data_IF_973048774741
#
_entry.id   IF_973048774741
#
_cell.length_a   1.000
_cell.length_b   1.000
_cell.length_c   1.000
_cell.angle_alpha   90.00
_cell.angle_beta   90.00
_cell.angle_gamma   90.00
#
_symmetry.space_group_name_H-M   'P 1'
#
loop_
_entity.id
_entity.type
_entity.pdbx_description
1 polymer ?
#
# COMPACT_ATOMS: atom_id res chain seq x y z
N UNK A 1 25.31 12.92 -6.56
CA UNK A 1 24.31 14.11 -6.16
C UNK A 1 22.84 14.14 -6.56
N UNK A 2 22.47 13.10 -7.75
CA UNK A 2 21.33 13.01 -8.20
C UNK A 2 20.47 11.99 -7.21
N UNK A 3 21.10 11.30 -6.93
CA UNK A 3 20.26 10.44 -5.68
C UNK A 3 20.16 11.14 -4.67
N UNK A 4 21.26 11.65 -4.10
CA UNK A 4 21.27 12.60 -2.58
C UNK A 4 19.65 13.76 -2.97
N UNK A 5 19.53 14.31 -3.80
CA UNK A 5 18.29 15.13 -4.13
C UNK A 5 17.15 14.35 -4.40
N UNK A 6 16.72 13.04 -4.87
CA UNK A 6 16.05 12.06 -4.84
C UNK A 6 15.62 11.50 -3.09
N UNK A 7 16.44 11.46 -1.93
CA UNK A 7 16.67 11.03 -0.79
C UNK A 7 16.23 12.36 -0.20
N UNK A 8 16.47 13.72 -0.46
CA UNK A 8 16.30 15.04 0.14
C UNK A 8 14.59 15.22 0.01
N UNK A 9 14.39 15.14 -1.72
CA UNK A 9 12.62 15.11 -2.01
C UNK A 9 11.24 14.53 -1.22
N UNK A 10 11.84 12.49 -1.00
CA UNK A 10 11.29 11.70 -0.87
C UNK A 10 10.87 12.26 0.73
N UNK A 11 12.16 12.43 1.85
CA UNK A 11 12.50 12.81 2.86
C UNK A 11 11.68 13.94 3.64
N UNK A 12 11.47 15.04 2.96
CA UNK A 12 10.84 16.43 3.00
C UNK A 12 11.85 17.51 4.15
N UNK A 13 13.10 16.67 4.09
CA UNK A 13 14.17 17.23 4.84
C UNK A 13 14.77 18.33 3.92
N UNK A 14 14.10 19.58 4.71
CA UNK A 14 14.60 20.82 3.35
C UNK A 14 16.40 21.45 4.52
N UNK A 15 17.16 20.66 4.38
CA UNK A 15 18.77 20.98 4.99
C UNK A 15 19.37 21.78 3.67
N UNK A 16 19.84 22.29 3.98
CA UNK A 16 21.15 22.59 3.38
C UNK A 16 22.67 22.18 3.57
N UNK A 17 22.58 20.68 4.65
CA UNK A 17 23.73 20.21 4.82
C UNK A 17 23.10 18.65 3.56
N UNK A 18 24.84 18.45 3.43
CA UNK A 18 24.34 17.01 2.35
C UNK A 18 24.02 16.00 3.56
N UNK A 19 22.79 14.93 3.07
CA UNK A 19 22.46 14.05 3.94
C UNK A 19 23.33 12.68 3.74
N UNK A 20 24.18 12.85 5.05
CA UNK A 20 25.11 11.68 5.06
C UNK A 20 24.37 9.88 5.56
N UNK A 21 24.63 9.25 5.51
CA UNK A 21 24.26 7.92 5.43
C UNK A 21 24.71 7.63 7.18
N UNK A 22 23.84 7.02 8.25
CA UNK A 22 23.81 6.83 9.26
C UNK A 22 25.29 5.94 9.41
N UNK A 23 25.38 4.87 8.43
CA UNK A 23 26.14 3.92 8.55
C UNK A 23 27.03 3.75 6.97
N UNK A 24 28.19 3.89 7.21
CA UNK A 24 29.36 3.75 6.05
C UNK A 24 29.63 2.57 5.49
N UNK A 25 29.68 1.27 6.81
CA UNK A 25 29.46 0.28 5.05
C UNK A 25 28.02 -0.58 5.40
N UNK A 26 28.13 -0.95 3.80
CA UNK A 26 26.51 -1.69 3.62
C UNK A 26 26.94 -3.42 4.11
N UNK A 27 25.69 -3.30 4.95
CA UNK A 27 25.61 -4.68 5.64
C UNK A 27 24.10 -5.20 5.36
N UNK A 28 24.40 -6.90 5.18
CA UNK A 28 23.09 -7.71 4.90
C UNK A 28 22.20 -7.21 5.90
N UNK A 29 20.98 -6.92 5.26
CA UNK A 29 19.60 -7.35 6.51
C UNK A 29 18.67 -8.48 7.11
N UNK A 30 19.09 -8.38 8.10
CA UNK A 30 18.74 -10.26 8.41
C UNK A 30 17.25 -10.26 8.11
N UNK A 31 17.12 -11.42 7.09
CA UNK A 31 15.92 -11.96 6.89
C UNK A 31 15.09 -13.19 7.94
N UNK A 32 14.32 -12.26 8.76
CA UNK A 32 13.43 -12.97 9.68
C UNK A 32 12.27 -13.02 9.24
N UNK A 33 11.64 -14.36 9.55
CA UNK A 33 10.26 -14.76 9.05
C UNK A 33 9.40 -14.52 7.93
N UNK A 34 10.37 -14.39 6.98
CA UNK A 34 9.89 -14.44 5.01
C UNK A 34 8.97 -15.59 4.64
N UNK A 35 9.18 -16.79 5.60
CA UNK A 35 8.44 -18.04 4.67
C UNK A 35 6.98 -18.13 4.66
N UNK A 36 6.50 -17.94 5.26
CA UNK A 36 4.87 -17.63 4.85
C UNK A 36 4.28 -16.62 4.80
N UNK A 37 3.52 -15.81 3.37
CA UNK A 37 2.87 -15.01 3.11
C UNK A 37 1.29 -16.13 3.04
N UNK A 38 0.69 -15.10 3.29
CA UNK A 38 -1.07 -15.57 3.38
C UNK A 38 -1.67 -14.08 3.05
N UNK A 39 -2.21 -14.34 1.81
CA UNK A 39 -3.17 -13.09 1.67
C UNK A 39 -4.61 -12.57 2.20
N UNK A 40 -4.90 -13.84 3.14
CA UNK A 40 -6.20 -13.34 4.00
C UNK A 40 -5.79 -12.64 5.08
N UNK A 41 -4.65 -12.59 5.29
CA UNK A 41 -4.14 -11.99 6.80
C UNK A 41 -3.52 -10.90 6.60
N UNK A 42 -2.59 -10.78 5.11
CA UNK A 42 -2.46 -9.45 4.57
C UNK A 42 -3.83 -8.18 4.83
N UNK A 43 -2.78 -6.98 5.04
CA UNK A 43 -4.02 -5.78 4.96
C UNK A 43 -4.81 -5.26 4.15
N UNK A 44 -4.29 -6.14 2.56
CA UNK A 44 -5.30 -6.01 1.39
C UNK A 44 -6.25 -6.92 1.22
N UNK A 45 -6.23 -8.10 1.76
CA UNK A 45 -6.73 -9.30 1.94
C UNK A 45 -7.76 -9.14 3.04
N UNK A 46 -7.61 -8.13 3.97
CA UNK A 46 -8.53 -7.84 5.07
C UNK A 46 -9.37 -6.84 4.36
N UNK A 47 -8.69 -5.60 3.87
CA UNK A 47 -9.58 -4.73 3.27
C UNK A 47 -10.75 -5.56 1.92
N UNK A 48 -10.19 -6.21 0.84
CA UNK A 48 -11.17 -6.67 0.40
C UNK A 48 -11.83 -7.29 1.17
N UNK A 49 -11.86 -8.04 2.05
CA UNK A 49 -12.93 -8.88 2.80
C UNK A 49 -13.68 -7.94 3.51
N UNK A 50 -13.74 -6.58 4.23
CA UNK A 50 -14.54 -5.63 4.51
C UNK A 50 -15.49 -5.14 3.47
N UNK A 51 -15.00 -4.69 2.20
CA UNK A 51 -15.12 -4.16 0.91
C UNK A 51 -16.75 -4.96 0.48
N UNK A 52 -15.97 -6.57 0.65
CA UNK A 52 -17.18 -7.53 0.83
C UNK A 52 -18.71 -7.63 1.51
N UNK A 53 -17.96 -7.20 3.05
CA UNK A 53 -19.22 -7.26 3.96
C UNK A 53 -20.19 -5.56 3.94
N UNK A 54 -19.39 -4.87 3.42
CA UNK A 54 -19.69 -3.44 3.20
C UNK A 54 -20.57 -3.80 1.78
N UNK A 55 -20.17 -4.32 0.75
CA UNK A 55 -21.33 -4.62 -0.31
C UNK A 55 -22.92 -5.43 -0.23
N UNK A 56 -22.20 -6.63 0.92
CA UNK A 56 -23.42 -7.62 1.47
C UNK A 56 -24.66 -6.05 2.03
N UNK A 57 -23.86 -5.32 2.70
CA UNK A 57 -25.05 -4.73 3.50
C UNK A 57 -25.60 -3.61 2.45
N UNK A 58 -24.96 -3.32 1.43
CA UNK A 58 -25.59 -2.52 0.25
C UNK A 58 -26.71 -3.01 -0.44
N UNK A 59 -26.27 -4.37 -0.65
CA UNK A 59 -27.74 -5.21 -1.27
C UNK A 59 -28.69 -5.28 0.05
N UNK A 60 -28.65 -5.13 1.15
CA UNK A 60 -29.64 -5.49 2.05
C UNK A 60 -30.78 -4.37 2.01
N UNK A 61 -29.41 -3.30 1.97
CA UNK A 61 -29.73 -1.90 2.12
C UNK A 61 -30.87 -2.05 0.79
N UNK A 62 -30.45 -1.95 -0.67
CA UNK A 62 -31.43 -1.66 -1.85
C UNK A 62 -32.68 -2.30 -1.24
N UNK A 63 -32.64 -3.74 -0.50
CA UNK A 63 -33.66 -4.69 -0.73
C UNK A 63 -35.24 -3.78 0.31
N UNK A 64 -34.38 -2.74 1.10
CA UNK A 64 -35.20 -2.16 1.84
C UNK A 64 -36.29 -0.88 0.89
N UNK A 65 -35.95 -1.00 0.14
CA UNK A 65 -36.55 -0.38 -0.90
C UNK A 65 -37.96 -0.80 -1.15
N UNK A 66 -38.32 -2.20 -1.36
CA UNK A 66 -39.14 -2.90 -1.27
C UNK A 66 -40.65 -2.96 0.03
N UNK A 67 -40.22 -2.47 1.18
CA UNK A 67 -40.26 -2.01 2.57
C UNK A 67 -41.41 -0.80 2.10
N UNK A 68 -42.66 -0.61 3.30
CA UNK A 68 -43.78 0.11 2.98
C UNK A 68 -42.20 1.16 4.18
N UNK A 69 -42.66 2.32 4.15
CA UNK A 69 -41.53 4.05 4.38
C UNK A 69 -42.91 4.20 5.54
N UNK A 70 -42.35 4.82 6.60
CA UNK A 70 -42.85 4.99 7.67
C UNK A 70 -42.18 6.43 8.04
N UNK A 71 -43.06 8.13 7.55
CA UNK A 71 -42.37 9.53 7.73
C UNK A 71 -42.91 9.61 9.47
N UNK A 72 -42.91 10.55 10.15
CA UNK A 72 -43.07 10.83 10.70
C UNK A 72 -42.89 12.61 10.89
N UNK A 73 -43.26 13.69 10.69
CA UNK A 73 -43.28 14.95 10.51
C UNK A 73 -43.71 15.64 12.00
N UNK A 74 -42.82 16.81 12.52
CA UNK A 74 -43.31 17.55 13.87
C UNK A 74 -43.50 18.81 12.46
N UNK A 75 -44.71 19.83 12.71
CA UNK A 75 -44.55 21.01 12.23
C UNK A 75 -44.29 22.24 13.46
N UNK A 76 -44.13 23.54 13.66
CA UNK A 76 -44.40 24.54 14.38
C UNK A 76 -44.65 25.68 12.97
N UNK A 77 -45.61 26.02 13.16
CA UNK A 77 -46.27 27.20 13.03
C UNK A 77 -46.21 28.28 13.48
N UNK A 78 -45.54 29.38 13.32
CA UNK A 78 -46.04 30.42 14.08
C UNK A 78 -46.96 31.43 13.18
N UNK A 79 -47.93 32.12 13.72
CA UNK A 79 -48.91 33.20 12.72
C UNK A 79 -48.30 34.65 13.20
N UNK A 80 -47.60 35.34 12.36
CA UNK A 80 -47.29 37.05 12.90
C UNK A 80 -48.81 37.65 12.80
N UNK A 81 -49.29 38.42 13.54
CA UNK A 81 -50.45 39.03 13.74
C UNK A 81 -50.27 40.33 13.15
N UNK A 82 -49.22 40.88 13.06
CA UNK A 82 -49.19 42.24 12.43
C UNK A 82 -49.37 42.41 10.91
N UNK A 83 -48.89 41.69 10.08
CA UNK A 83 -49.19 41.25 8.64
C UNK A 83 -50.18 40.65 8.16
N UNK A 84 -51.39 41.39 7.78
CA UNK A 84 -52.28 41.39 7.26
C UNK A 84 -52.77 41.59 5.77
N UNK A 85 -52.03 41.33 4.66
CA UNK A 85 -52.17 42.05 3.33
C UNK A 85 -53.76 41.94 2.71
N UNK A 86 -54.43 41.06 3.43
CA UNK A 86 -55.95 40.48 3.06
C UNK A 86 -56.86 40.83 3.71
N UNK A 87 -56.44 41.64 4.74
CA UNK A 87 -57.68 41.96 5.78
C UNK A 87 -58.84 40.89 5.86
N UNK A 88 -58.09 39.83 6.36
CA UNK A 88 -58.85 38.36 6.51
C UNK A 88 -58.82 38.39 8.48
N UNK A 89 -60.51 38.09 8.81
CA UNK A 89 -60.93 38.40 10.19
C UNK A 89 -59.87 36.96 10.52
N UNK A 90 -59.31 37.15 11.79
CA UNK A 90 -58.56 36.46 12.35
C UNK A 90 -59.48 36.00 13.47
N UNK A 91 -60.35 36.13 13.90
CA UNK A 91 -61.05 36.35 15.11
C UNK A 91 -60.81 34.91 15.79
N UNK A 92 -61.01 33.91 14.52
CA UNK A 92 -60.98 32.54 14.33
C UNK A 92 -59.87 31.33 14.97
N UNK A 93 -58.98 32.45 14.39
CA UNK A 93 -57.27 31.87 14.81
C UNK A 93 -56.99 32.25 16.26
N UNK A 94 -56.70 31.20 16.89
CA UNK A 94 -55.96 31.52 18.02
C UNK A 94 -54.62 32.50 18.12
N UNK A 95 -54.64 33.51 18.70
CA UNK A 95 -52.93 34.06 18.32
C UNK A 95 -51.99 33.00 19.02
N UNK A 96 -50.98 32.73 18.34
CA UNK A 96 -50.27 31.03 19.10
C UNK A 96 -49.44 30.55 18.27
N UNK A 97 -48.61 29.68 18.43
CA UNK A 97 -47.81 28.42 17.60
C UNK A 97 -48.92 27.71 17.44
N UNK A 98 -49.08 27.25 16.08
CA UNK A 98 -49.78 25.77 15.50
C UNK A 98 -48.42 24.96 15.80
N UNK A 99 -48.94 23.52 16.41
CA UNK A 99 -47.86 22.65 16.57
C UNK A 99 -49.00 21.22 15.88
N UNK A 100 -48.32 20.63 14.60
CA UNK A 100 -48.84 19.61 14.20
C UNK A 100 -48.03 18.67 14.21
N UNK A 101 -48.47 17.56 14.46
CA UNK A 101 -47.86 15.98 13.69
C UNK A 101 -48.40 15.25 12.49
N UNK A 102 -47.45 14.62 11.75
CA UNK A 102 -47.71 14.02 10.50
C UNK A 102 -47.38 12.70 10.20
N UNK A 103 -48.12 11.85 10.83
CA UNK A 103 -47.85 10.35 10.07
C UNK A 103 -48.15 9.95 8.82
N UNK A 104 -47.05 9.51 7.70
CA UNK A 104 -47.15 9.59 6.84
C UNK A 104 -46.90 7.79 6.37
N UNK A 105 -47.57 6.81 5.79
CA UNK A 105 -46.77 5.64 5.10
C UNK A 105 -47.20 5.75 3.82
N UNK A 106 -45.52 5.79 2.97
CA UNK A 106 -45.35 5.18 2.29
C UNK A 106 -45.51 4.09 0.99
N UNK A 107 -46.54 3.44 0.22
CA UNK A 107 -46.15 1.93 -0.27
C UNK A 107 -45.47 2.21 -1.64
N UNK A 108 -44.53 1.48 -2.04
CA UNK A 108 -44.27 1.59 -3.51
C UNK A 108 -44.98 0.66 -4.39
N UNK A 109 -45.90 1.52 -5.27
CA UNK A 109 -46.28 0.65 -6.07
C UNK A 109 -45.71 -0.03 -7.70
N UNK A 110 -44.38 0.22 -7.88
CA UNK A 110 -43.83 -0.15 -8.89
C UNK A 110 -42.52 -0.26 -8.28
N UNK A 111 -41.97 -1.61 -8.46
CA UNK A 111 -40.51 -2.09 -8.19
C UNK A 111 -39.77 -2.41 -9.05
N UNK A 112 -40.09 -1.73 -10.59
CA UNK A 112 -38.77 -2.38 -11.21
C UNK A 112 -37.66 -1.35 -10.87
N UNK A 113 -37.76 0.03 -10.86
CA UNK A 113 -36.45 0.51 -10.36
C UNK A 113 -35.48 0.52 -8.91
N UNK A 114 -36.48 -0.17 -7.87
CA UNK A 114 -35.97 -1.26 -6.47
C UNK A 114 -35.30 -2.12 -6.95
N UNK A 115 -35.78 -3.46 -8.21
CA UNK A 115 -35.63 -4.73 -8.46
C UNK A 115 -33.91 -4.40 -9.19
N UNK A 116 -34.06 -3.09 -10.07
CA UNK A 116 -32.54 -2.58 -10.57
C UNK A 116 -31.53 -2.64 -9.86
N UNK A 117 -31.80 -1.54 -9.02
CA UNK A 117 -30.93 -1.32 -7.76
C UNK A 117 -30.85 -2.29 -6.89
N UNK A 118 -31.05 -3.63 -6.34
CA UNK A 118 -30.93 -4.45 -6.16
C UNK A 118 -29.87 -5.11 -7.12
N UNK A 119 -30.76 -5.62 -8.28
CA UNK A 119 -29.31 -6.50 -9.60
C UNK A 119 -28.14 -5.74 -9.39
N UNK A 120 -28.27 -4.49 -9.72
CA UNK A 120 -27.04 -3.63 -9.82
C UNK A 120 -26.24 -4.08 -8.60
N UNK A 121 -26.61 -4.00 -7.45
CA UNK A 121 -25.62 -3.71 -6.23
C UNK A 121 -25.50 -5.60 -5.65
N UNK A 122 -25.83 -6.20 -6.51
CA UNK A 122 -25.54 -7.95 -6.56
C UNK A 122 -24.58 -7.90 -7.46
N UNK A 123 -24.33 -7.49 -8.38
CA UNK A 123 -23.61 -7.42 -9.75
C UNK A 123 -21.82 -6.68 -9.26
N UNK A 124 -22.32 -5.39 -8.48
CA UNK A 124 -21.13 -4.74 -7.91
C UNK A 124 -20.49 -5.96 -6.94
N UNK A 125 -21.37 -6.53 -6.11
CA UNK A 125 -20.26 -7.36 -5.03
C UNK A 125 -19.94 -8.66 -5.82
N UNK A 126 -20.52 -9.61 -7.07
CA UNK A 126 -20.12 -10.00 -7.73
C UNK A 126 -18.62 -9.82 -8.50
N UNK A 127 -19.05 -8.57 -8.84
CA UNK A 127 -17.39 -7.87 -9.87
C UNK A 127 -16.05 -7.82 -8.25
N UNK A 128 -16.74 -7.38 -6.93
CA UNK A 128 -15.62 -7.43 -5.85
C UNK A 128 -14.88 -8.69 -5.97
N UNK A 129 -15.74 -9.66 -5.79
CA UNK A 129 -14.96 -10.71 -5.44
C UNK A 129 -14.34 -11.79 -6.43
N UNK A 130 -14.73 -11.14 -7.98
CA UNK A 130 -13.47 -11.50 -8.99
C UNK A 130 -11.96 -11.13 -9.01
N UNK A 131 -12.46 -9.34 -8.13
CA UNK A 131 -11.29 -8.55 -8.26
C UNK A 131 -9.91 -8.98 -7.04
N UNK A 132 -10.83 -9.47 -6.05
CA UNK A 132 -10.51 -10.19 -4.45
C UNK A 132 -9.23 -11.17 -5.27
N UNK A 133 -10.29 -11.94 -5.81
CA UNK A 133 -9.72 -12.96 -6.74
C UNK A 133 -8.86 -13.07 -7.28
N UNK A 134 -8.84 -12.51 -8.39
CA UNK A 134 -7.42 -11.68 -9.12
C UNK A 134 -6.35 -11.31 -7.79
N UNK A 135 -6.45 -10.23 -7.09
CA UNK A 135 -5.74 -9.73 -6.71
C UNK A 135 -4.71 -10.58 -5.94
N UNK A 136 -5.30 -11.54 -5.10
CA UNK A 136 -4.75 -12.44 -4.55
C UNK A 136 -3.48 -13.53 -5.56
N UNK A 137 -4.38 -13.93 -6.60
CA UNK A 137 -3.36 -14.51 -7.83
C UNK A 137 -2.31 -13.96 -7.86
N UNK A 138 -2.70 -12.70 -8.27
CA UNK A 138 -1.48 -11.50 -8.48
C UNK A 138 -0.21 -11.39 -7.53
N UNK A 139 -0.76 -11.09 -5.55
CA UNK A 139 0.39 -10.93 -5.15
C UNK A 139 0.73 -12.17 -4.87
N UNK A 140 0.34 -13.57 -4.65
CA UNK A 140 0.53 -15.12 -4.45
C UNK A 140 1.90 -15.04 -5.34
N UNK A 141 1.67 -14.73 -6.54
CA UNK A 141 2.67 -14.59 -8.13
C UNK A 141 3.70 -14.04 -7.44
N UNK A 142 3.61 -12.80 -6.95
CA UNK A 142 4.41 -11.50 -6.45
C UNK A 142 5.26 -12.06 -5.41
N UNK A 143 4.75 -12.93 -4.63
CA UNK A 143 5.68 -13.28 -3.43
C UNK A 143 6.33 -14.34 -3.68
N UNK A 144 5.71 -15.22 -4.43
CA UNK A 144 6.73 -16.25 -5.49
C UNK A 144 7.96 -15.95 -5.89
N UNK A 145 7.44 -14.70 -6.89
CA UNK A 145 8.78 -14.09 -7.60
C UNK A 145 10.10 -13.28 -6.47
N UNK A 146 9.72 -12.95 -5.62
CA UNK A 146 9.95 -12.52 -4.48
C UNK A 146 11.37 -13.34 -3.94
N UNK A 147 10.49 -14.38 -3.46
CA UNK A 147 11.05 -15.08 -2.84
C UNK A 147 12.78 -16.18 -3.69
N UNK A 148 11.84 -16.07 -5.45
CA UNK A 148 13.22 -16.59 -5.98
C UNK A 148 14.30 -15.92 -6.30
N UNK A 149 13.45 -14.51 -6.59
CA UNK A 149 15.00 -13.40 -6.59
C UNK A 149 15.68 -13.52 -5.29
N UNK A 150 15.02 -13.24 -3.91
CA UNK A 150 15.64 -13.64 -2.45
C UNK A 150 16.57 -14.79 -2.87
N UNK A 151 16.52 -15.93 -3.29
CA UNK A 151 17.25 -17.24 -3.22
C UNK A 151 18.69 -16.87 -3.86
N UNK A 152 18.15 -16.16 -5.10
CA UNK A 152 19.50 -16.44 -6.14
C UNK A 152 20.57 -15.38 -5.77
N UNK A 153 19.53 -13.94 -4.95
CA UNK A 153 20.43 -12.70 -4.21
C UNK A 153 21.60 -13.24 -3.28
N UNK A 154 20.33 -14.23 -2.31
CA UNK A 154 20.91 -14.97 -1.15
C UNK A 154 22.70 -15.67 -1.74
N UNK A 155 22.47 -16.63 -2.68
CA UNK A 155 23.04 -17.70 -3.48
C UNK A 155 24.51 -17.02 -4.15
N UNK A 156 24.03 -15.80 -4.76
CA UNK A 156 25.07 -14.75 -5.15
C UNK A 156 25.87 -13.97 -4.15
N UNK A 157 25.48 -13.60 -2.94
CA UNK A 157 25.75 -12.88 -1.71
C UNK A 157 26.92 -14.12 -1.21
N UNK A 158 26.42 -15.21 -0.80
CA UNK A 158 27.51 -16.25 -0.33
C UNK A 158 28.47 -16.44 -1.53
N UNK A 159 28.13 -16.40 -2.17
CA UNK A 159 29.62 -17.05 -3.09
C UNK A 159 30.81 -15.79 -3.65
N UNK A 160 30.16 -14.62 -3.21
CA UNK A 160 31.26 -13.55 -2.74
C UNK A 160 31.81 -13.24 -1.48
N UNK A 161 30.97 -13.73 -0.25
CA UNK A 161 31.64 -14.02 1.18
C UNK A 161 32.23 -15.22 1.25
N UNK A 162 32.14 -16.21 0.58
CA UNK A 162 33.21 -17.78 0.78
C UNK A 162 34.38 -17.59 -0.01
N UNK A 163 33.86 -17.15 -0.91
CA UNK A 163 35.48 -17.20 -2.32
C UNK A 163 36.38 -15.65 -2.50
N UNK A 164 36.27 -15.07 -2.49
CA UNK A 164 36.19 -13.46 -2.99
C UNK A 164 37.16 -12.65 -1.93
N UNK A 165 36.13 -12.33 -0.63
CA UNK A 165 37.10 -11.02 0.04
C UNK A 165 38.46 -11.88 0.16
N UNK A 166 39.10 -13.17 1.26
CA UNK A 166 40.08 -12.99 1.23
C UNK A 166 41.11 -13.39 -0.19
N UNK A 167 40.95 -13.95 -0.99
CA UNK A 167 41.56 -14.10 -2.12
C UNK A 167 42.27 -12.86 -2.68
N UNK A 168 40.89 -11.50 -2.43
CA UNK A 168 41.42 -10.34 -3.43
C UNK A 168 42.51 -9.40 -2.46
N UNK A 169 41.99 -9.87 -0.96
CA UNK A 169 43.15 -9.19 -0.35
C UNK A 169 44.72 -9.47 -0.42
N UNK A 170 44.50 -11.29 -0.58
CA UNK A 170 46.02 -11.71 -0.89
C UNK A 170 46.66 -11.47 -2.24
N UNK A 171 45.75 -11.74 -3.60
CA UNK A 171 46.12 -10.95 -4.89
C UNK A 171 46.92 -9.40 -4.44
N UNK A 172 45.90 -8.98 -4.36
CA UNK A 172 46.65 -7.27 -3.97
C UNK A 172 48.06 -7.24 -3.07
N UNK A 173 48.01 -8.13 -2.24
CA UNK A 173 49.53 -8.11 -1.50
C UNK A 173 50.43 -8.69 -2.28
N UNK A 174 50.36 -9.54 -2.54
CA UNK A 174 50.82 -10.59 -3.58
C UNK A 174 51.64 -9.56 -5.27
N UNK A 175 51.12 -9.50 -5.07
CA UNK A 175 51.11 -8.73 -6.35
C UNK A 175 51.77 -7.21 -6.34
N UNK A 176 51.76 -6.61 -5.35
CA UNK A 176 52.47 -5.70 -4.50
C UNK A 176 53.85 -5.99 -4.46
N UNK A 177 54.15 -7.07 -3.77
CA UNK A 177 55.13 -7.61 -3.55
C UNK A 177 55.85 -8.19 -4.59
N UNK A 178 55.19 -8.67 -5.88
CA UNK A 178 55.72 -8.87 -7.11
C UNK A 178 56.41 -7.53 -7.89
N UNK A 179 55.70 -6.55 -7.91
CA UNK A 179 56.36 -5.29 -8.66
C UNK A 179 57.28 -4.89 -7.96
N UNK A 180 57.02 -4.62 -6.52
CA UNK A 180 58.90 -4.39 -5.44
C UNK A 180 59.96 -4.95 -6.04
N UNK A 181 59.65 -5.95 -6.19
CA UNK A 181 60.63 -7.30 -6.77
C UNK A 181 61.14 -7.34 -7.69
N UNK A 182 60.34 -6.47 -8.38
CA UNK A 182 60.71 -6.45 -10.18
C UNK A 182 60.29 -7.81 -11.10
N UNK A 183 59.30 -8.51 -10.50
CA UNK A 183 58.96 -9.72 -11.17
C UNK A 183 57.92 -9.58 -12.19
N UNK A 184 56.95 -8.55 -11.64
CA UNK A 184 55.87 -8.22 -12.41
C UNK A 184 55.74 -6.96 -13.33
N UNK A 185 55.70 -6.40 -14.07
CA UNK A 185 55.04 -5.33 -15.08
C UNK A 185 54.31 -4.01 -14.07
N UNK A 186 54.42 -2.79 -14.42
CA UNK A 186 53.68 -2.09 -13.54
C UNK A 186 52.19 -2.14 -14.02
N UNK A 187 52.17 -2.47 -15.69
CA UNK A 187 50.82 -2.74 -16.74
C UNK A 187 50.27 -4.22 -15.35
N UNK A 188 51.05 -5.13 -14.91
CA UNK A 188 50.15 -6.09 -14.44
C UNK A 188 49.84 -6.02 -13.05
N UNK A 189 50.51 -5.21 -12.39
CA UNK A 189 50.68 -5.08 -10.87
C UNK A 189 48.74 -3.88 -10.87
N UNK A 190 48.61 -3.41 -11.98
CA UNK A 190 47.39 -2.13 -11.94
C UNK A 190 46.55 -3.04 -12.25
N UNK A 191 46.15 -4.12 -13.42
CA UNK A 191 45.46 -4.87 -13.84
C UNK A 191 44.83 -6.29 -12.32
N UNK A 192 45.94 -6.53 -11.55
CA UNK A 192 45.82 -7.20 -10.65
C UNK A 192 44.75 -6.19 -9.43
N UNK A 193 45.38 -5.01 -9.06
CA UNK A 193 44.43 -3.80 -8.26
C UNK A 193 43.19 -4.03 -8.78
N UNK A 194 42.87 -3.55 -10.40
CA UNK A 194 41.64 -3.05 -10.78
C UNK A 194 41.14 -4.48 -10.68
N UNK A 195 41.24 -5.86 -11.00
CA UNK A 195 40.32 -6.84 -10.78
C UNK A 195 40.02 -7.00 -9.23
N UNK A 196 40.58 -6.87 -8.48
CA UNK A 196 40.75 -6.32 -6.76
C UNK A 196 39.38 -6.17 -6.42
N UNK A 197 39.19 -4.82 -7.26
CA UNK A 197 38.42 -3.78 -7.15
C UNK A 197 37.29 -4.03 -7.44
N UNK A 198 37.23 -4.37 -9.08
CA UNK A 198 36.18 -5.38 -9.09
C UNK A 198 34.98 -6.05 -8.63
N UNK A 199 36.07 -7.15 -8.04
CA UNK A 199 35.43 -8.04 -7.37
C UNK A 199 35.03 -6.96 -5.67
N UNK A 200 35.17 -6.51 -5.51
CA UNK A 200 34.71 -5.91 -4.59
C UNK A 200 33.63 -5.14 -4.29
N UNK A 201 33.36 -3.89 -5.98
CA UNK A 201 32.25 -3.68 -6.15
C UNK A 201 31.20 -4.94 -6.06
N UNK A 202 31.27 -5.89 -7.04
CA UNK A 202 30.09 -6.89 -7.27
C UNK A 202 30.26 -7.65 -6.23
N UNK A 203 30.98 -7.52 -5.02
CA UNK A 203 30.34 -7.91 -3.70
C UNK A 203 29.30 -7.22 -2.65
N UNK A 204 29.73 -5.73 -3.26
CA UNK A 204 28.86 -4.60 -2.49
C UNK A 204 27.78 -4.73 -3.40
N UNK A 205 27.69 -5.09 -4.84
CA UNK A 205 26.25 -4.81 -5.25
C UNK A 205 25.32 -6.32 -5.19
N UNK A 206 25.98 -7.17 -4.35
CA UNK A 206 25.42 -8.51 -4.03
C UNK A 206 24.87 -8.01 -2.95
N UNK A 207 25.42 -7.52 -2.01
CA UNK A 207 24.84 -7.07 -0.86
C UNK A 207 23.23 -6.02 -1.02
N UNK A 208 23.62 -5.30 -2.09
CA UNK A 208 22.36 -4.44 -2.16
C UNK A 208 21.51 -4.84 -3.44
N UNK A 209 21.52 -5.73 -3.32
CA UNK A 209 20.55 -6.91 -4.53
C UNK A 209 20.01 -7.59 -3.57
N UNK A 210 20.54 -8.57 -3.02
CA UNK A 210 19.98 -9.07 -1.66
C UNK A 210 19.05 -7.95 -0.33
N UNK A 211 19.94 -7.37 0.23
CA UNK A 211 18.98 -6.07 0.74
C UNK A 211 17.92 -5.83 0.18
N UNK A 212 17.30 -5.69 -1.07
CA UNK A 212 16.44 -5.09 -1.91
C UNK A 212 15.54 -6.00 -2.11
N UNK A 213 15.94 -7.24 -2.20
CA UNK A 213 15.15 -8.68 -2.25
C UNK A 213 14.27 -8.87 -0.96
N UNK A 214 15.07 -8.75 0.01
CA UNK A 214 14.45 -9.25 1.65
C UNK A 214 13.16 -7.68 1.96
N UNK A 215 13.61 -6.40 1.27
CA UNK A 215 12.56 -5.33 1.19
C UNK A 215 10.93 -5.54 0.84
N UNK A 216 11.55 -6.01 -0.69
CA UNK A 216 10.60 -6.62 -1.37
C UNK A 216 9.54 -7.54 -0.78
N UNK A 217 10.58 -8.76 -0.30
CA UNK A 217 9.30 -9.04 0.69
C UNK A 217 8.49 -9.05 2.08
N UNK A 218 9.47 -8.31 2.81
CA UNK A 218 8.87 -7.51 3.83
C UNK A 218 7.47 -6.29 3.41
N UNK A 219 7.83 -5.71 2.33
CA UNK A 219 6.47 -5.14 1.94
C UNK A 219 5.25 -5.71 1.49
N UNK A 220 5.69 -6.60 1.25
CA UNK A 220 4.49 -7.53 0.64
C UNK A 220 4.02 -8.35 1.80
N UNK A 221 5.10 -8.87 2.64
CA UNK A 221 4.31 -9.41 3.75
C UNK A 221 3.52 -8.41 4.86
N UNK A 222 4.07 -6.81 4.90
CA UNK A 222 3.23 -5.76 5.74
C UNK A 222 4.45 -5.93 7.16
N UNK A 223 5.88 -6.46 6.98
CA UNK A 223 6.52 -7.06 7.99
C UNK A 223 7.63 -5.59 7.86
N UNK A 224 7.18 -4.65 8.43
CA UNK A 224 8.20 -3.48 8.59
C UNK A 224 8.81 -3.63 10.11
#
# INVERSE_FOLDING_TARGET
EIERLQIDRMSQLNTQEPVKPAEENLSAIAAQNLDTYNYQQSADGLYQQDKLIALDKEIKAAKTGFAPSLSLSLRTQCVISSWNPYNIDRSRFAEGNFFGFEIGVGIPLFYGSTKAKVKAAQKDRELAEIEMRQEQTEKERDYRLCTKRLQAASNRLKYYEQNNQAHSAQISKLSAIEYENGEISYIEYVNAIEETIDVLMKHADAINEYNQAVIAIQRLTGIM
#
